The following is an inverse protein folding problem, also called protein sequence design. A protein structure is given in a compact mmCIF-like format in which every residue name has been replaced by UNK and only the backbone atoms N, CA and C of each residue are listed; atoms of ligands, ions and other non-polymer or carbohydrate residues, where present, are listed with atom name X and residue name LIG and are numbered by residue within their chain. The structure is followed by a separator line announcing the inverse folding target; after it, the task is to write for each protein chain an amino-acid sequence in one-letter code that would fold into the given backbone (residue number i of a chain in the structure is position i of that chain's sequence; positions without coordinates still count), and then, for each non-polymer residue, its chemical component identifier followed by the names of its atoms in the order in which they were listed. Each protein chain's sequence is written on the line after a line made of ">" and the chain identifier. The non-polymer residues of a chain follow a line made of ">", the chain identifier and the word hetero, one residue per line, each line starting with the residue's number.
data_IF_340602438878
#
_entry.id   IF_340602438878
#
_cell.length_a   1.000
_cell.length_b   1.000
_cell.length_c   1.000
_cell.angle_alpha   90.00
_cell.angle_beta   90.00
_cell.angle_gamma   90.00
#
_symmetry.space_group_name_H-M   'P 1'
#
loop_
_entity.id
_entity.type
_entity.pdbx_description
1 polymer ?
#
# COMPACT_ATOMS: atom_id res chain seq x y z
N UNK A 1 -6.95 -20.99 13.50
CA UNK A 1 -6.19 -22.00 12.70
C UNK A 1 -6.20 -21.07 11.53
N UNK A 2 -4.65 -20.59 11.22
CA UNK A 2 -4.77 -20.15 9.02
C UNK A 2 -4.68 -21.28 8.97
N UNK A 3 -5.54 -21.79 7.73
CA UNK A 3 -5.21 -23.08 6.78
C UNK A 3 -4.37 -22.44 5.84
N UNK A 4 -3.18 -22.72 5.65
CA UNK A 4 -2.47 -21.74 4.36
C UNK A 4 -2.44 -20.93 3.94
N UNK A 5 -1.39 -20.11 4.13
CA UNK A 5 -1.32 -18.26 3.54
C UNK A 5 -1.09 -19.12 1.74
N UNK A 6 -1.75 -18.65 0.91
CA UNK A 6 -1.64 -18.19 -0.34
C UNK A 6 -1.12 -17.18 -1.24
N UNK A 7 -0.41 -17.18 -2.59
CA UNK A 7 0.26 -16.58 -3.54
C UNK A 7 -1.19 -16.05 -3.75
N UNK A 8 -0.40 -14.90 -4.65
CA UNK A 8 -1.67 -14.12 -5.08
C UNK A 8 -2.17 -14.88 -6.21
N UNK A 9 -1.17 -15.49 -7.36
CA UNK A 9 -1.68 -16.33 -8.57
C UNK A 9 -2.03 -17.76 -8.51
N UNK A 10 -2.16 -17.22 -6.54
CA UNK A 10 -2.98 -19.21 -6.51
C UNK A 10 -4.48 -18.83 -5.62
N UNK A 11 -5.05 -17.38 -5.91
CA UNK A 11 -6.15 -17.44 -5.34
C UNK A 11 -7.18 -17.09 -6.60
N UNK A 12 -8.30 -16.81 -6.48
CA UNK A 12 -9.54 -17.10 -7.39
C UNK A 12 -10.66 -16.93 -7.26
N UNK A 13 -11.62 -16.67 -8.57
CA UNK A 13 -12.93 -15.69 -8.06
C UNK A 13 -12.90 -14.31 -7.12
N UNK A 14 -13.88 -14.28 -6.23
CA UNK A 14 -13.70 -13.12 -5.20
C UNK A 14 -12.63 -13.14 -4.50
N UNK A 15 -11.71 -14.23 -3.96
CA UNK A 15 -10.31 -13.73 -3.54
C UNK A 15 -9.73 -12.99 -3.70
N UNK A 16 -9.78 -13.06 -5.14
CA UNK A 16 -8.44 -12.20 -6.22
C UNK A 16 -8.65 -10.54 -5.65
N UNK A 17 -10.56 -10.28 -6.21
CA UNK A 17 -11.04 -8.86 -5.78
C UNK A 17 -10.71 -8.98 -4.17
N UNK A 18 -10.80 -9.10 -3.29
CA UNK A 18 -10.96 -9.20 -1.97
C UNK A 18 -9.07 -8.82 -1.51
N UNK A 19 -8.28 -9.64 -2.19
CA UNK A 19 -6.74 -9.57 -2.21
C UNK A 19 -6.29 -7.95 -2.53
N UNK A 20 -6.99 -7.71 -3.54
CA UNK A 20 -6.35 -6.02 -4.37
C UNK A 20 -7.53 -5.10 -4.06
N UNK A 21 -8.52 -5.08 -2.86
CA UNK A 21 -8.73 -3.82 -2.27
C UNK A 21 -8.51 -3.92 -0.89
N UNK A 22 -7.63 -5.42 -0.18
CA UNK A 22 -6.51 -5.33 0.61
C UNK A 22 -5.09 -4.60 0.82
N UNK A 23 -4.70 -4.36 -0.46
CA UNK A 23 -3.76 -4.00 -0.62
C UNK A 23 -4.07 -2.36 -0.89
N UNK A 24 -5.12 -2.27 -1.84
CA UNK A 24 -4.93 -0.75 -1.97
C UNK A 24 -5.54 -0.06 -0.43
N UNK A 25 -6.15 -0.94 0.51
CA UNK A 25 -6.32 0.03 1.73
C UNK A 25 -5.53 -0.25 2.48
N UNK A 26 -3.96 -1.13 2.29
CA UNK A 26 -3.32 -1.30 3.29
C UNK A 26 -2.12 0.43 2.60
N UNK A 27 -2.33 0.33 1.58
CA UNK A 27 -1.56 1.31 0.74
C UNK A 27 -2.05 2.86 1.17
N UNK A 28 -3.52 3.04 1.09
CA UNK A 28 -4.40 4.43 1.67
C UNK A 28 -4.12 4.77 2.99
N UNK A 29 -4.07 3.76 4.35
CA UNK A 29 -3.70 3.36 5.63
C UNK A 29 -2.03 4.09 5.51
N UNK A 30 -1.23 3.44 4.81
CA UNK A 30 -0.22 3.90 4.87
C UNK A 30 0.20 5.33 4.66
N UNK A 31 -0.19 5.53 3.25
CA UNK A 31 -0.14 7.57 2.77
C UNK A 31 -0.98 8.18 3.87
N UNK A 32 -1.85 7.77 4.78
CA UNK A 32 -2.44 8.31 5.45
C UNK A 32 -1.81 8.75 6.96
N UNK A 33 -0.85 8.17 7.38
CA UNK A 33 0.23 8.02 8.51
C UNK A 33 1.64 8.77 8.01
N UNK A 34 1.61 8.70 6.62
CA UNK A 34 2.26 9.43 5.80
C UNK A 34 2.11 11.16 6.31
N UNK A 35 0.88 11.31 6.26
CA UNK A 35 0.37 12.89 6.35
C UNK A 35 0.08 13.41 8.01
N UNK A 36 -0.73 12.37 8.61
CA UNK A 36 -0.50 12.98 9.65
C UNK A 36 1.04 13.19 10.28
N UNK A 37 1.73 12.26 10.16
CA UNK A 37 3.17 12.88 10.41
C UNK A 37 3.92 14.16 9.43
N UNK A 38 3.62 14.45 8.69
CA UNK A 38 3.86 15.48 8.03
C UNK A 38 3.32 17.12 8.54
N UNK A 39 1.75 16.25 9.38
CA UNK A 39 0.94 17.36 10.19
C UNK A 39 1.29 18.24 11.28
N UNK A 40 2.03 16.42 11.97
CA UNK A 40 2.53 17.00 13.55
C UNK A 40 4.02 17.39 13.09
N UNK A 41 4.80 17.51 12.18
CA UNK A 41 5.70 18.46 12.23
C UNK A 41 5.95 19.55 11.96
N UNK A 42 4.66 19.63 10.87
CA UNK A 42 4.41 21.14 11.23
C UNK A 42 3.56 22.09 11.88
N UNK A 43 2.62 21.44 12.78
CA UNK A 43 2.55 22.06 14.25
C UNK A 43 3.50 21.90 15.52
N UNK A 44 4.85 20.90 15.16
CA UNK A 44 5.97 21.76 16.10
C UNK A 44 6.58 23.03 15.06
N UNK A 45 6.42 22.98 13.98
CA UNK A 45 7.91 24.36 13.43
C UNK A 45 8.27 23.59 12.33
N UNK A 46 8.83 22.05 12.13
CA UNK A 46 9.90 21.99 11.41
C UNK A 46 9.27 21.78 10.25
N UNK A 47 8.94 23.47 9.55
CA UNK A 47 8.67 23.46 8.09
C UNK A 47 9.53 22.80 7.03
N UNK A 48 11.15 22.86 7.21
CA UNK A 48 11.53 22.52 6.30
C UNK A 48 11.93 20.78 5.82
N UNK A 49 11.47 20.02 6.91
CA UNK A 49 11.00 18.63 6.63
C UNK A 49 9.94 18.57 6.08
N UNK A 50 8.64 19.21 6.35
CA UNK A 50 7.36 19.34 5.91
C UNK A 50 7.02 19.47 4.55
N UNK A 51 7.94 20.53 3.70
CA UNK A 51 8.35 20.47 2.34
C UNK A 51 9.40 19.82 1.63
N UNK A 52 9.94 18.80 2.43
CA UNK A 52 11.00 18.38 2.00
C UNK A 52 10.44 16.86 1.11
N UNK A 53 11.70 16.18 0.85
CA UNK A 53 11.18 15.33 -0.21
C UNK A 53 10.80 13.76 0.81
N UNK A 54 10.81 14.23 2.30
CA UNK A 54 10.32 12.90 2.90
C UNK A 54 8.66 13.67 3.53
N UNK A 55 8.03 14.65 3.39
CA UNK A 55 6.91 15.29 4.03
C UNK A 55 5.79 15.54 3.12
N UNK A 56 5.44 16.57 2.69
CA UNK A 56 4.20 16.58 1.76
C UNK A 56 4.29 16.14 0.61
N UNK A 57 4.98 16.05 -0.18
CA UNK A 57 5.83 15.89 -1.61
C UNK A 57 5.44 14.18 -1.08
N UNK A 58 6.49 13.36 -0.95
CA UNK A 58 6.29 12.18 -0.48
C UNK A 58 5.13 11.48 -0.33
N UNK A 59 3.96 11.98 0.19
CA UNK A 59 2.75 12.06 0.45
C UNK A 59 2.21 11.99 -0.75
N UNK A 60 1.79 13.14 -1.55
CA UNK A 60 1.11 13.44 -2.69
C UNK A 60 1.70 12.58 -3.89
N UNK A 61 3.49 12.15 -3.66
CA UNK A 61 3.27 11.41 -4.49
C UNK A 61 2.86 9.72 -4.47
N UNK A 62 2.74 9.46 -3.00
CA UNK A 62 1.86 8.17 -2.44
C UNK A 62 0.69 8.22 -3.33
N UNK A 63 -0.06 9.31 -2.99
CA UNK A 63 -1.61 9.06 -3.32
C UNK A 63 -1.77 9.27 -5.32
N UNK A 64 -0.85 9.79 -5.90
CA UNK A 64 -0.38 9.79 -7.25
C UNK A 64 -0.48 7.81 -7.55
N UNK A 65 0.53 6.97 -6.93
CA UNK A 65 0.50 5.62 -6.58
C UNK A 65 -0.58 5.29 -6.40
N UNK A 66 -1.57 5.23 -5.33
CA UNK A 66 -2.32 5.16 -4.84
C UNK A 66 -3.58 5.15 -5.97
N UNK A 67 -4.29 6.46 -6.51
CA UNK A 67 -4.48 6.52 -7.98
C UNK A 67 -4.48 5.35 -8.78
N UNK A 68 -2.98 5.58 -9.00
CA UNK A 68 -2.77 4.34 -10.19
C UNK A 68 -2.81 2.77 -9.90
N UNK A 69 -2.62 2.57 -8.73
CA UNK A 69 -3.12 0.78 -8.06
C UNK A 69 -4.84 0.72 -8.16
N UNK A 70 -5.78 1.86 -8.32
CA UNK A 70 -7.39 2.14 -8.26
C UNK A 70 -7.51 2.00 -9.92
N UNK A 71 -6.73 2.24 -10.81
CA UNK A 71 -7.70 2.62 -12.37
C UNK A 71 -6.66 1.53 -12.74
N UNK A 72 -5.45 0.69 -12.48
CA UNK A 72 -4.49 -0.23 -13.36
C UNK A 72 -4.11 -1.61 -12.99
N UNK A 73 -5.50 -2.47 -13.07
CA UNK A 73 -4.90 -3.57 -12.52
C UNK A 73 -3.86 -4.44 -12.67
N UNK A 74 -3.28 -4.31 -13.78
CA UNK A 74 -2.27 -5.14 -14.50
C UNK A 74 -0.87 -4.68 -13.73
N UNK A 75 -1.15 -3.11 -13.57
CA UNK A 75 0.04 -2.61 -12.23
C UNK A 75 -0.45 -2.99 -10.84
N UNK A 76 -1.21 -2.94 -10.47
CA UNK A 76 -1.58 -3.73 -8.59
C UNK A 76 -1.48 -5.20 -8.37
N UNK A 77 -1.76 -5.79 -9.80
CA UNK A 77 -1.04 -7.48 -9.94
C UNK A 77 0.54 -7.54 -9.88
N UNK A 78 1.38 -6.75 -10.75
CA UNK A 78 2.52 -6.67 -10.96
C UNK A 78 2.79 -6.13 -9.09
N UNK A 79 2.25 -5.31 -8.62
CA UNK A 79 2.63 -4.43 -7.43
C UNK A 79 2.76 -5.83 -6.32
N UNK A 80 1.36 -6.80 -6.24
CA UNK A 80 1.09 -7.67 -5.64
C UNK A 80 1.87 -8.80 -5.24
N UNK A 81 2.13 -9.22 -6.67
CA UNK A 81 3.45 -10.07 -7.06
C UNK A 81 4.96 -9.68 -6.40
N UNK A 82 5.16 -8.49 -6.76
CA UNK A 82 6.97 -8.14 -6.64
C UNK A 82 7.21 -7.74 -5.29
N UNK A 83 6.06 -7.77 -4.79
CA UNK A 83 6.05 -7.53 -2.84
C UNK A 83 6.47 -8.75 -2.48
N UNK A 84 6.06 -9.79 -2.63
CA UNK A 84 5.33 -10.67 -2.11
C UNK A 84 4.30 -11.29 -1.16
N UNK A 85 3.28 -10.37 -1.28
CA UNK A 85 2.32 -10.34 -0.84
C UNK A 85 1.54 -11.76 -0.65
N UNK A 86 1.13 -12.41 0.51
CA UNK A 86 0.45 -13.52 0.96
C UNK A 86 -0.98 -13.20 1.23
N UNK A 87 -2.01 -14.05 0.76
CA UNK A 87 -2.82 -13.96 1.31
C UNK A 87 -3.52 -14.98 2.14
N UNK A 88 -4.89 -15.14 3.03
CA UNK A 88 -5.54 -15.99 3.37
C UNK A 88 -6.51 -16.56 1.76
N UNK A 89 -6.97 -17.46 2.11
CA UNK A 89 -7.74 -18.22 1.05
C UNK A 89 -8.82 -17.05 0.68
N UNK A 90 -9.34 -16.70 1.34
CA UNK A 90 -10.44 -15.81 0.76
C UNK A 90 -10.33 -14.62 0.82
N UNK A 91 -8.79 -14.14 0.46
CA UNK A 91 -7.87 -13.06 -0.44
C UNK A 91 -7.85 -11.77 0.86
N UNK A 92 -7.76 -12.30 2.38
CA UNK A 92 -7.34 -11.63 3.21
C UNK A 92 -5.62 -11.43 3.26
N UNK A 93 -5.09 -9.57 3.16
CA UNK A 93 -3.54 -9.53 3.15
C UNK A 93 -3.31 -9.89 4.15
N UNK A 94 -2.00 -10.89 4.37
CA UNK A 94 -1.10 -11.02 5.13
C UNK A 94 0.44 -10.80 4.82
N UNK A 95 1.18 -9.09 5.74
CA UNK A 95 1.75 -8.76 5.16
C UNK A 95 3.51 -9.64 5.47
N UNK A 96 4.12 -9.86 4.42
CA UNK A 96 5.58 -9.80 4.12
C UNK A 96 5.76 -9.17 3.00
N UNK A 97 5.80 -7.72 2.94
CA UNK A 97 6.42 -6.51 2.20
C UNK A 97 7.50 -6.21 2.67
N UNK A 98 8.74 -7.13 1.08
CA UNK A 98 9.57 -6.53 1.04
C UNK A 98 9.82 -5.48 0.31
N UNK A 99 10.07 -4.62 0.19
CA UNK A 99 10.52 -3.29 -0.39
C UNK A 99 9.37 -2.02 -0.46
N UNK A 100 8.73 -1.35 0.08
CA UNK A 100 7.93 -0.30 0.30
C UNK A 100 8.22 0.30 -1.07
N UNK A 101 7.42 0.68 -2.31
CA UNK A 101 7.38 1.34 -3.35
C UNK A 101 7.66 2.54 -3.02
N UNK A 102 9.08 3.08 -3.06
CA UNK A 102 10.38 4.53 -3.92
C UNK A 102 11.17 4.19 -5.12
N UNK A 103 10.60 3.44 -6.34
CA UNK A 103 11.23 4.24 -6.96
C UNK A 103 11.09 4.90 -7.90
#
# INVERSE_FOLDING_TARGET
>A
MITSLMNFRDLTGEAVIQARQCVINAEIEAAREKVIHARSLFEAGIHNVVNGSSGIKAAAAHFLVIKRLQTDTRYLDAVITDNLCMFSPEGYLYLFMQQRYMR
#
